data_IF_502849019295
#
_entry.id   IF_502849019295
#
_cell.length_a   1.000
_cell.length_b   1.000
_cell.length_c   1.000
_cell.angle_alpha   90.00
_cell.angle_beta   90.00
_cell.angle_gamma   90.00
#
_symmetry.space_group_name_H-M   'P 1'
#
loop_
_entity.id
_entity.type
_entity.pdbx_description
1 polymer ?
#
# COMPACT_ATOMS: atom_id res chain seq x y z
N UNK A 1 -0.89 14.57 3.55
CA UNK A 1 0.00 13.65 3.07
C UNK A 1 1.60 14.09 2.83
N UNK A 2 1.65 15.30 1.87
CA UNK A 2 2.85 15.84 1.21
C UNK A 2 3.26 16.10 2.96
N UNK A 3 2.85 17.45 3.50
CA UNK A 3 3.55 17.84 4.71
C UNK A 3 3.98 16.89 5.86
N UNK A 4 2.97 16.00 6.15
CA UNK A 4 3.51 15.34 7.14
C UNK A 4 4.81 14.24 6.74
N UNK A 5 4.72 13.75 5.11
CA UNK A 5 5.66 12.81 4.68
C UNK A 5 6.82 13.82 4.98
N UNK A 6 6.83 15.36 4.50
CA UNK A 6 7.78 15.40 4.61
C UNK A 6 8.36 16.10 6.17
N UNK A 7 8.22 16.00 7.16
CA UNK A 7 8.42 16.06 8.49
C UNK A 7 8.70 14.25 8.79
N UNK A 8 8.54 13.83 7.80
CA UNK A 8 9.65 12.08 8.11
C UNK A 8 10.65 12.29 6.72
N UNK A 9 11.30 13.48 6.00
CA UNK A 9 12.34 13.12 5.25
C UNK A 9 11.81 12.81 3.76
N UNK A 10 10.58 12.41 3.82
CA UNK A 10 10.21 11.90 2.48
C UNK A 10 9.20 12.92 1.24
N UNK A 11 10.14 12.74 0.32
CA UNK A 11 9.25 13.78 -0.64
C UNK A 11 8.49 13.30 -1.80
N UNK A 12 7.26 13.43 -1.37
CA UNK A 12 6.60 12.90 -2.43
C UNK A 12 5.80 14.06 -3.87
N UNK A 13 6.22 13.32 -4.92
CA UNK A 13 6.45 13.91 -5.77
C UNK A 13 5.57 13.50 -6.67
N UNK A 14 4.63 12.49 -6.63
CA UNK A 14 3.74 11.20 -7.28
C UNK A 14 2.39 12.11 -7.75
N UNK A 15 2.15 12.20 -9.17
CA UNK A 15 1.05 12.26 -9.62
C UNK A 15 0.03 11.08 -9.66
N UNK A 16 -0.86 11.86 -9.28
CA UNK A 16 -2.08 10.57 -9.59
C UNK A 16 -2.57 9.83 -11.22
N UNK A 17 -3.06 8.91 -11.10
CA UNK A 17 -3.11 8.36 -12.33
C UNK A 17 -4.20 7.13 -12.12
N UNK A 18 -5.05 6.70 -13.18
CA UNK A 18 -5.79 5.72 -12.56
C UNK A 18 -4.92 4.44 -13.20
N UNK A 19 -5.49 3.20 -12.54
CA UNK A 19 -4.41 2.17 -12.96
C UNK A 19 -5.05 1.27 -14.22
N UNK A 20 -4.26 0.41 -14.89
CA UNK A 20 -4.75 0.05 -16.13
C UNK A 20 -4.41 -1.51 -16.09
N UNK A 21 -4.89 -2.28 -16.62
CA UNK A 21 -5.08 -3.47 -17.02
C UNK A 21 -3.34 -4.06 -17.08
N UNK A 22 -2.77 -3.83 -17.72
CA UNK A 22 -1.71 -3.16 -18.86
C UNK A 22 -0.41 -3.49 -17.49
N UNK A 23 -0.77 -2.60 -16.09
CA UNK A 23 -0.03 -2.55 -15.00
C UNK A 23 0.04 -4.04 -14.65
N UNK A 24 -1.59 -4.02 -13.90
CA UNK A 24 -0.98 -5.99 -13.44
C UNK A 24 -0.32 -6.84 -14.25
N UNK A 25 -0.44 -6.98 -15.57
CA UNK A 25 0.41 -7.45 -16.41
C UNK A 25 2.25 -7.47 -16.15
N UNK A 26 2.37 -6.26 -16.31
CA UNK A 26 3.88 -5.42 -16.12
C UNK A 26 4.49 -5.91 -14.74
N UNK A 27 3.90 -5.13 -13.80
CA UNK A 27 4.20 -5.48 -12.48
C UNK A 27 4.25 -6.78 -12.15
N UNK A 28 5.05 -6.86 -10.75
CA UNK A 28 5.19 -8.43 -10.46
C UNK A 28 4.27 -8.50 -9.04
N UNK A 29 4.53 -7.40 -8.52
CA UNK A 29 3.49 -6.90 -7.28
C UNK A 29 2.53 -5.64 -7.28
N UNK A 30 1.54 -6.07 -7.28
CA UNK A 30 0.51 -5.11 -7.40
C UNK A 30 0.02 -4.68 -5.95
N UNK A 31 0.10 -3.51 -5.35
CA UNK A 31 0.01 -3.32 -3.35
C UNK A 31 -1.82 -2.80 -3.34
N UNK A 32 -2.31 -3.06 -2.81
CA UNK A 32 -3.95 -2.09 -2.61
C UNK A 32 -3.37 -1.91 -1.03
N UNK A 33 -3.99 -0.28 -0.98
CA UNK A 33 -4.20 0.29 0.80
C UNK A 33 -5.19 -0.55 1.37
N UNK A 34 -6.58 -0.64 0.77
CA UNK A 34 -7.46 -1.47 1.57
C UNK A 34 -8.37 -2.18 0.75
N UNK A 35 -9.45 -2.97 1.74
CA UNK A 35 -10.45 -3.97 0.80
C UNK A 35 -11.27 -3.84 -0.21
N UNK A 36 -11.18 -2.54 -0.82
CA UNK A 36 -11.96 -1.87 -1.97
C UNK A 36 -10.89 -2.06 -2.87
N UNK A 37 -9.94 -1.37 -2.38
CA UNK A 37 -8.71 -1.29 -3.87
C UNK A 37 -8.79 -3.03 -3.85
N UNK A 38 -8.53 -3.93 -3.12
CA UNK A 38 -7.73 -5.28 -2.91
C UNK A 38 -9.31 -5.51 -3.99
N UNK A 39 -10.45 -5.52 -4.01
CA UNK A 39 -11.82 -5.91 -4.53
C UNK A 39 -11.61 -5.53 -6.00
N UNK A 40 -11.48 -4.15 -6.75
CA UNK A 40 -11.04 -3.24 -7.62
C UNK A 40 -10.14 -4.25 -8.55
N UNK A 41 -9.11 -3.67 -7.82
CA UNK A 41 -7.73 -4.80 -8.47
C UNK A 41 -8.03 -6.30 -8.72
N UNK A 42 -8.35 -7.14 -7.77
CA UNK A 42 -8.51 -8.49 -8.16
C UNK A 42 -10.04 -8.61 -9.37
N UNK A 43 -10.86 -7.52 -9.43
CA UNK A 43 -11.72 -7.61 -10.80
C UNK A 43 -10.64 -7.60 -12.09
N UNK A 44 -10.08 -6.43 -11.99
CA UNK A 44 -9.59 -5.77 -13.11
C UNK A 44 -8.34 -6.74 -13.79
N UNK A 45 -7.71 -7.89 -12.36
CA UNK A 45 -6.95 -9.28 -12.34
C UNK A 45 -7.42 -10.11 -13.24
N UNK A 46 -8.12 -10.54 -13.27
CA UNK A 46 -9.26 -11.41 -13.30
C UNK A 46 -8.40 -13.18 -12.64
N UNK A 47 -8.71 -14.19 -12.81
CA UNK A 47 -8.26 -15.14 -12.52
C UNK A 47 -6.52 -15.05 -12.78
N UNK A 48 -6.07 -14.78 -13.71
CA UNK A 48 -4.55 -14.89 -14.54
C UNK A 48 -3.51 -14.44 -13.58
N UNK A 49 -3.77 -13.09 -13.14
CA UNK A 49 -2.66 -12.22 -12.40
C UNK A 49 -3.42 -12.25 -11.09
N UNK A 50 -4.29 -13.23 -10.34
CA UNK A 50 -4.77 -12.95 -9.32
C UNK A 50 -3.71 -12.76 -7.83
N UNK A 51 -2.52 -13.62 -8.29
CA UNK A 51 -1.72 -14.27 -7.28
C UNK A 51 -0.90 -13.02 -7.01
N UNK A 52 -0.95 -11.55 -7.89
CA UNK A 52 0.20 -10.99 -7.94
C UNK A 52 -0.56 -9.84 -6.74
N UNK A 53 -1.86 -9.70 -6.86
CA UNK A 53 -2.39 -8.55 -5.67
C UNK A 53 -2.19 -8.92 -4.11
N UNK A 54 -2.25 -7.79 -3.61
CA UNK A 54 -1.93 -8.17 -1.88
C UNK A 54 -2.17 -6.62 -1.69
N UNK A 55 -2.56 -6.97 -0.45
CA UNK A 55 -2.55 -5.80 0.39
C UNK A 55 -1.66 -5.09 1.32
N UNK A 56 -1.11 -3.94 1.63
CA UNK A 56 -0.21 -3.32 1.94
C UNK A 56 0.08 -4.16 3.29
N UNK A 57 -0.92 -4.09 4.36
CA UNK A 57 -1.02 -4.90 5.56
C UNK A 57 -0.69 -6.41 5.60
N UNK A 58 -0.86 -6.95 4.26
CA UNK A 58 -0.26 -8.51 4.60
C UNK A 58 1.08 -8.49 4.92
N UNK A 59 2.09 -7.45 4.71
CA UNK A 59 3.40 -7.24 5.29
C UNK A 59 3.94 -6.81 6.38
N UNK A 60 3.18 -6.15 6.94
CA UNK A 60 3.18 -5.30 8.36
C UNK A 60 3.66 -6.40 9.44
N UNK A 61 4.54 -5.77 10.40
CA UNK A 61 5.02 -6.65 11.38
C UNK A 61 3.88 -6.46 12.68
N UNK A 62 3.41 -5.26 13.11
CA UNK A 62 2.24 -5.08 13.89
C UNK A 62 0.96 -5.26 13.41
N UNK A 63 0.48 -6.10 14.03
CA UNK A 63 -0.46 -6.64 13.15
C UNK A 63 -2.12 -5.93 14.10
N UNK A 64 -1.85 -4.77 14.73
CA UNK A 64 -2.89 -3.74 15.46
C UNK A 64 -3.81 -3.55 14.03
N UNK A 65 -3.64 -2.93 12.99
CA UNK A 65 -4.48 -2.97 11.84
C UNK A 65 -4.30 -3.54 10.76
N UNK A 66 -5.32 -3.73 9.75
CA UNK A 66 -6.16 -4.68 8.88
C UNK A 66 -6.48 -4.09 8.02
N UNK A 67 -5.74 -2.85 7.66
CA UNK A 67 -5.67 -2.05 6.39
C UNK A 67 -5.18 -0.84 6.40
N UNK A 68 -4.54 0.19 5.77
CA UNK A 68 -4.34 1.09 5.46
C UNK A 68 -5.35 2.29 5.45
N UNK A 69 -5.97 3.35 6.60
CA UNK A 69 -7.52 3.89 6.63
C UNK A 69 -6.89 5.45 5.18
N UNK A 70 -7.85 5.82 5.07
CA UNK A 70 -8.59 7.07 4.52
C UNK A 70 -7.91 7.82 5.22
N UNK A 71 -7.02 8.67 5.38
CA UNK A 71 -6.44 9.80 5.99
C UNK A 71 -7.34 11.26 6.17
N UNK A 72 -7.85 11.51 5.47
CA UNK A 72 -8.96 12.30 5.54
C UNK A 72 -9.66 12.47 6.33
N UNK A 73 -10.20 11.82 6.66
CA UNK A 73 -11.24 11.54 7.83
C UNK A 73 -10.64 12.10 9.29
N UNK A 74 -9.75 11.60 9.34
CA UNK A 74 -8.59 11.43 10.54
C UNK A 74 -7.83 13.26 11.04
N UNK A 75 -8.06 14.17 9.97
CA UNK A 75 -6.90 15.48 10.42
C UNK A 75 -5.74 15.04 10.56
N UNK A 76 -5.10 15.50 10.98
CA UNK A 76 -3.22 15.54 11.20
C UNK A 76 -2.66 14.07 11.70
N UNK A 77 -3.80 13.32 12.91
CA UNK A 77 -3.62 12.20 13.37
C UNK A 77 -3.87 11.39 12.55
N UNK A 78 -4.80 11.29 11.45
CA UNK A 78 -5.45 10.54 10.13
C UNK A 78 -3.73 10.35 9.60
N UNK A 79 -3.33 11.17 8.94
CA UNK A 79 -2.13 11.16 7.98
C UNK A 79 -0.69 10.66 9.00
N UNK A 80 -0.59 10.81 9.67
CA UNK A 80 0.71 10.36 10.68
C UNK A 80 0.17 8.49 10.81
N UNK A 81 -0.96 8.14 10.95
CA UNK A 81 -1.42 6.90 11.46
C UNK A 81 -0.80 6.10 10.05
N UNK A 82 -1.72 6.67 9.09
CA UNK A 82 -1.11 6.59 7.61
C UNK A 82 0.34 5.92 7.21
N UNK A 83 1.01 6.64 7.66
CA UNK A 83 2.61 6.98 7.23
C UNK A 83 3.04 6.12 8.48
N UNK A 84 2.85 5.44 9.87
CA UNK A 84 3.18 4.65 10.90
C UNK A 84 3.50 3.26 10.27
N UNK A 85 1.73 2.63 9.65
CA UNK A 85 1.33 1.99 9.07
C UNK A 85 2.16 1.30 7.62
N UNK A 86 2.31 2.39 7.13
CA UNK A 86 3.10 2.38 5.45
C UNK A 86 4.96 2.21 5.98
N UNK A 87 5.36 2.48 6.75
CA UNK A 87 6.79 2.34 7.00
C UNK A 87 6.57 0.88 7.98
N UNK A 88 5.66 0.42 8.81
CA UNK A 88 6.23 -1.09 9.17
C UNK A 88 6.02 -1.92 8.58
N UNK A 89 4.53 -2.21 6.99
CA UNK A 89 4.56 -2.74 6.34
C UNK A 89 5.47 -2.95 5.31
N UNK A 90 6.44 -1.59 4.72
CA UNK A 90 7.35 -1.43 3.58
C UNK A 90 8.29 -2.43 4.34
N UNK A 91 8.79 -2.19 5.70
CA UNK A 91 9.94 -2.70 6.15
C UNK A 91 9.41 -4.45 6.26
N UNK A 92 8.26 -4.53 6.50
CA UNK A 92 8.43 -6.41 6.64
C UNK A 92 8.32 -6.45 4.66
N UNK A 93 7.53 -5.92 3.87
CA UNK A 93 7.57 -6.28 2.25
C UNK A 93 9.28 -6.41 2.05
N UNK A 94 10.45 -5.50 2.55
CA UNK A 94 11.53 -5.65 2.19
C UNK A 94 12.13 -6.89 2.81
N UNK A 95 12.35 -7.20 4.35
CA UNK A 95 12.25 -8.00 4.64
C UNK A 95 12.18 -9.57 3.57
N UNK A 96 10.46 -9.71 3.11
CA UNK A 96 10.16 -10.90 2.41
C UNK A 96 10.61 -10.86 0.89
N UNK A 97 10.87 -9.75 0.43
CA UNK A 97 12.00 -9.45 -1.18
C UNK A 97 12.54 -10.23 -0.61
N UNK A 98 13.83 -9.57 0.53
CA UNK A 98 15.34 -10.05 0.70
C UNK A 98 15.47 -11.57 1.15
N UNK A 99 14.30 -12.11 1.83
CA UNK A 99 14.28 -13.05 2.06
C UNK A 99 15.00 -13.48 3.59
N UNK A 100 14.79 -12.46 4.21
CA UNK A 100 15.16 -11.92 5.85
C UNK A 100 14.21 -12.46 6.75
N UNK A 101 14.55 -13.79 7.00
CA UNK A 101 13.17 -14.48 8.11
C UNK A 101 13.87 -14.55 9.29
#
# INVERSE_FOLDING_TARGET
>A
MRRHASNRGIELTSISRPIKFSDIEYFDLVIGMDDSNISALRRLAGAKYRSKIFKMTDFRIDTTYTEVPDPYYGGDAGFELVLDILEDSCEGLLNQILNIS
#
